data_IF_587399982741
#
_entry.id   IF_587399982741
#
_cell.length_a   1.000
_cell.length_b   1.000
_cell.length_c   1.000
_cell.angle_alpha   90.00
_cell.angle_beta   90.00
_cell.angle_gamma   90.00
#
_symmetry.space_group_name_H-M   'P 1'
#
loop_
_entity.id
_entity.type
_entity.pdbx_description
1 polymer ?
#
# COMPACT_ATOMS: atom_id res chain seq x y z
N UNK A 1 2.32 -28.78 -6.24
CA UNK A 1 1.91 -27.58 -5.43
C UNK A 1 1.81 -25.97 -6.18
N UNK A 2 0.76 -25.66 -5.76
CA UNK A 2 0.67 -24.36 -6.18
C UNK A 2 1.28 -23.51 -5.08
N UNK A 3 2.06 -22.98 -6.05
CA UNK A 3 3.65 -21.38 -5.12
C UNK A 3 2.74 -20.14 -4.83
N UNK A 4 2.88 -19.65 -4.03
CA UNK A 4 2.18 -18.40 -3.92
C UNK A 4 2.69 -16.82 -4.70
N UNK A 5 4.22 -17.04 -4.44
CA UNK A 5 5.05 -16.27 -4.96
C UNK A 5 6.37 -16.20 -5.12
N UNK A 6 7.17 -15.70 -6.28
CA UNK A 6 8.37 -15.73 -7.05
C UNK A 6 9.06 -14.70 -7.20
N UNK A 7 10.35 -14.30 -6.74
CA UNK A 7 10.93 -12.74 -7.38
C UNK A 7 12.21 -13.13 -7.54
N UNK A 8 12.72 -11.99 -8.43
CA UNK A 8 14.28 -12.17 -8.84
C UNK A 8 14.77 -10.80 -9.03
N UNK A 9 15.95 -10.90 -8.34
CA UNK A 9 16.08 -8.85 -7.71
C UNK A 9 17.62 -8.90 -7.49
N UNK A 10 17.85 -7.96 -7.25
CA UNK A 10 18.83 -7.09 -6.53
C UNK A 10 18.34 -6.71 -5.10
N UNK A 11 19.55 -6.90 -4.00
CA UNK A 11 19.58 -6.55 -2.64
C UNK A 11 20.57 -5.69 -2.30
N UNK A 12 20.43 -5.07 -1.18
CA UNK A 12 21.69 -3.97 -0.45
C UNK A 12 21.71 -4.63 0.68
N UNK A 13 23.09 -4.73 1.05
CA UNK A 13 23.56 -5.25 2.40
C UNK A 13 24.28 -4.45 3.40
N UNK A 14 24.49 -4.48 4.28
CA UNK A 14 25.09 -3.69 5.41
C UNK A 14 26.28 -3.88 5.75
N UNK A 15 27.23 -3.64 6.65
CA UNK A 15 28.71 -3.57 6.72
C UNK A 15 28.76 -5.66 7.41
N UNK A 16 27.61 -5.81 8.08
CA UNK A 16 27.13 -7.07 8.56
C UNK A 16 26.90 -7.98 7.90
N UNK A 17 27.05 -7.96 6.46
CA UNK A 17 26.35 -9.32 5.22
C UNK A 17 24.91 -8.96 5.00
N UNK A 18 23.78 -8.35 6.13
CA UNK A 18 22.89 -8.44 6.46
C UNK A 18 21.72 -7.40 5.04
N UNK A 19 20.71 -7.80 4.31
CA UNK A 19 19.76 -7.69 3.47
C UNK A 19 18.97 -6.87 4.14
N UNK A 20 19.14 -5.58 3.63
CA UNK A 20 18.30 -4.33 4.31
C UNK A 20 16.94 -3.59 3.54
N UNK A 21 17.11 -4.15 2.34
CA UNK A 21 16.26 -3.50 1.42
C UNK A 21 16.56 -4.78 0.05
N UNK A 22 15.77 -5.13 -0.53
CA UNK A 22 15.35 -5.46 -2.06
C UNK A 22 14.31 -5.34 -2.79
N UNK A 23 14.95 -5.02 -4.17
CA UNK A 23 14.16 -4.68 -5.20
C UNK A 23 13.92 -5.81 -6.52
N UNK A 24 12.64 -5.98 -6.65
CA UNK A 24 12.22 -7.55 -7.45
C UNK A 24 11.58 -6.34 -8.70
N UNK A 25 12.08 -6.62 -10.27
CA UNK A 25 11.85 -5.31 -11.30
C UNK A 25 10.16 -6.53 -11.59
N UNK A 26 9.96 -7.42 -11.83
CA UNK A 26 9.44 -8.45 -12.31
C UNK A 26 8.78 -9.90 -11.62
N UNK A 27 8.37 -9.01 -10.32
CA UNK A 27 7.79 -10.47 -9.10
C UNK A 27 6.12 -11.23 -9.81
N UNK A 28 6.20 -12.37 -9.84
CA UNK A 28 5.34 -13.39 -10.12
C UNK A 28 4.51 -13.56 -9.35
N UNK A 29 3.25 -13.34 -9.19
CA UNK A 29 2.00 -14.45 -8.34
C UNK A 29 1.81 -15.42 -8.97
N UNK A 30 1.65 -16.28 -8.17
CA UNK A 30 1.14 -17.92 -8.50
C UNK A 30 2.43 -18.11 -9.60
N UNK A 31 3.50 -18.66 -9.56
CA UNK A 31 4.22 -19.25 -10.62
C UNK A 31 3.97 -20.60 -10.60
N UNK A 32 4.13 -21.12 -12.04
CA UNK A 32 4.00 -22.31 -12.22
C UNK A 32 5.02 -23.58 -11.65
N UNK A 33 4.57 -23.97 -11.49
CA UNK A 33 5.30 -25.42 -10.69
C UNK A 33 6.83 -26.08 -11.71
N UNK A 34 6.65 -26.16 -12.95
CA UNK A 34 7.82 -25.90 -13.76
C UNK A 34 8.46 -25.23 -14.19
N UNK A 35 8.27 -23.54 -13.65
CA UNK A 35 9.26 -22.25 -13.67
C UNK A 35 9.71 -22.66 -12.39
N UNK A 36 9.15 -22.68 -10.99
CA UNK A 36 9.64 -23.06 -10.00
C UNK A 36 10.98 -24.25 -9.60
N UNK A 37 10.23 -25.07 -9.88
CA UNK A 37 11.14 -26.24 -10.39
C UNK A 37 13.08 -26.45 -11.23
N UNK A 38 12.54 -25.34 -12.24
CA UNK A 38 13.78 -25.00 -13.25
C UNK A 38 14.64 -24.31 -12.52
N UNK A 39 14.16 -22.97 -11.30
CA UNK A 39 14.80 -22.39 -10.80
C UNK A 39 15.26 -23.11 -9.36
N UNK A 40 14.82 -23.40 -8.95
CA UNK A 40 14.79 -24.76 -7.26
C UNK A 40 16.46 -25.47 -7.83
N UNK A 41 16.46 -25.93 -9.08
CA UNK A 41 17.63 -26.72 -9.50
C UNK A 41 19.06 -25.62 -9.11
N UNK A 42 18.65 -24.64 -9.69
CA UNK A 42 19.92 -23.59 -10.13
C UNK A 42 20.05 -22.95 -8.33
N UNK A 43 18.94 -22.68 -8.55
CA UNK A 43 19.53 -21.48 -6.76
C UNK A 43 19.39 -22.55 -5.61
N UNK A 44 19.13 -23.71 -5.79
CA UNK A 44 19.25 -24.81 -4.37
C UNK A 44 17.85 -24.96 -3.58
N UNK A 45 16.96 -24.19 -4.22
CA UNK A 45 15.68 -24.31 -3.36
C UNK A 45 14.82 -25.70 -3.13
N UNK A 46 14.26 -26.22 -1.89
CA UNK A 46 14.70 -27.27 -1.19
C UNK A 46 12.45 -27.21 -1.15
N UNK A 47 12.02 -26.35 -0.10
CA UNK A 47 10.56 -25.95 0.23
C UNK A 47 10.57 -25.04 1.18
N UNK A 48 9.28 -24.72 1.10
CA UNK A 48 8.78 -23.24 1.79
C UNK A 48 9.53 -22.34 1.62
N UNK A 49 8.91 -21.21 2.25
CA UNK A 49 9.28 -19.59 2.32
C UNK A 49 10.88 -19.29 2.24
N UNK A 50 11.70 -19.21 0.86
CA UNK A 50 13.44 -18.94 1.34
C UNK A 50 13.62 -17.56 0.28
N UNK A 51 14.48 -16.97 1.06
CA UNK A 51 15.24 -16.08 0.56
C UNK A 51 16.68 -16.60 -0.22
N UNK A 52 16.99 -16.70 -1.05
CA UNK A 52 18.39 -17.33 -1.43
C UNK A 52 19.18 -16.09 -2.14
N UNK A 53 20.30 -16.25 -1.70
CA UNK A 53 21.58 -15.11 -2.46
C UNK A 53 21.63 -15.84 -3.36
N UNK A 54 22.22 -15.33 -4.93
CA UNK A 54 22.39 -15.34 -5.69
C UNK A 54 23.64 -15.20 -6.66
N UNK A 55 24.69 -16.06 -7.06
CA UNK A 55 26.00 -15.55 -7.72
C UNK A 55 25.54 -15.31 -8.78
N UNK A 56 26.50 -14.53 -9.52
CA UNK A 56 26.81 -14.09 -10.59
C UNK A 56 26.34 -15.27 -11.86
N UNK A 57 27.15 -16.75 -11.70
CA UNK A 57 26.79 -17.61 -12.67
C UNK A 57 25.52 -18.13 -12.69
N UNK A 58 25.32 -18.65 -11.50
CA UNK A 58 23.50 -18.76 -11.58
C UNK A 58 22.54 -17.86 -12.01
N UNK A 59 22.96 -16.28 -11.74
CA UNK A 59 21.89 -15.88 -12.64
C UNK A 59 21.82 -15.63 -13.89
N UNK A 60 23.15 -15.91 -14.32
CA UNK A 60 23.09 -16.52 -16.25
C UNK A 60 22.44 -17.77 -16.79
N UNK A 61 22.30 -18.69 -15.55
CA UNK A 61 21.68 -19.99 -15.70
C UNK A 61 19.98 -19.78 -15.38
N UNK A 62 19.59 -19.40 -14.16
CA UNK A 62 18.45 -18.67 -14.41
C UNK A 62 17.53 -17.93 -15.41
N UNK A 63 18.69 -17.14 -16.03
CA UNK A 63 18.21 -16.35 -17.00
C UNK A 63 17.92 -17.18 -18.06
N UNK A 64 18.47 -18.25 -18.64
CA UNK A 64 17.93 -19.92 -19.80
C UNK A 64 16.49 -20.04 -18.88
N UNK A 65 16.53 -20.68 -17.75
CA UNK A 65 15.38 -20.92 -16.96
C UNK A 65 13.74 -20.24 -17.22
N UNK A 66 13.98 -19.20 -17.14
CA UNK A 66 13.39 -18.13 -17.22
C UNK A 66 12.92 -18.23 -18.49
N UNK A 67 13.28 -18.02 -19.79
CA UNK A 67 13.72 -17.71 -20.63
C UNK A 67 13.02 -19.29 -21.61
N UNK A 68 12.63 -20.56 -20.85
CA UNK A 68 12.32 -21.51 -21.36
C UNK A 68 10.78 -21.94 -20.71
N UNK A 69 10.94 -21.34 -19.88
CA UNK A 69 9.55 -20.98 -19.26
C UNK A 69 8.65 -19.89 -19.52
N UNK A 70 9.02 -19.25 -20.88
CA UNK A 70 8.23 -18.29 -21.61
C UNK A 70 8.24 -16.69 -20.39
N UNK A 71 8.85 -16.77 -20.06
CA UNK A 71 9.41 -15.32 -18.76
C UNK A 71 10.28 -14.57 -19.32
N UNK A 72 10.53 -14.18 -20.50
CA UNK A 72 11.14 -12.89 -21.02
C UNK A 72 12.10 -11.77 -19.91
N UNK A 73 11.03 -11.21 -19.58
CA UNK A 73 11.28 -10.10 -18.44
C UNK A 73 12.09 -10.32 -17.49
N UNK A 74 12.17 -11.97 -16.99
CA UNK A 74 12.91 -11.98 -15.65
C UNK A 74 14.63 -12.65 -16.45
N UNK A 75 13.90 -13.13 -17.17
CA UNK A 75 15.12 -13.52 -18.06
C UNK A 75 16.11 -12.50 -18.57
N UNK A 76 15.56 -11.45 -18.95
CA UNK A 76 16.45 -10.08 -19.57
C UNK A 76 16.90 -9.56 -18.47
N UNK A 77 16.42 -9.46 -17.24
CA UNK A 77 16.85 -8.83 -15.83
C UNK A 77 18.03 -9.76 -15.50
N UNK A 78 17.65 -11.24 -15.59
CA UNK A 78 18.77 -12.13 -15.20
C UNK A 78 19.77 -11.89 -16.16
N UNK A 79 20.20 -12.19 -17.05
CA UNK A 79 20.87 -11.97 -18.34
C UNK A 79 22.13 -10.57 -17.81
N UNK A 80 21.45 -9.51 -17.32
CA UNK A 80 22.13 -8.28 -17.02
C UNK A 80 22.76 -8.51 -15.59
N UNK A 81 21.71 -9.21 -14.42
CA UNK A 81 21.95 -9.16 -13.27
C UNK A 81 23.34 -10.34 -13.55
N UNK A 82 23.36 -11.29 -14.11
CA UNK A 82 24.90 -11.85 -14.10
C UNK A 82 26.24 -11.24 -14.22
N UNK A 83 26.02 -9.80 -15.10
CA UNK A 83 27.08 -8.80 -15.23
C UNK A 83 27.06 -7.79 -14.14
N UNK A 84 26.31 -8.29 -12.99
CA UNK A 84 26.35 -6.86 -11.96
C UNK A 84 27.32 -7.43 -10.45
N UNK A 85 27.93 -6.39 -9.95
CA UNK A 85 28.66 -6.44 -8.80
C UNK A 85 27.71 -6.42 -7.51
N UNK A 86 25.91 -6.25 -7.98
CA UNK A 86 25.52 -5.92 -6.58
C UNK A 86 25.02 -7.43 -5.99
N UNK A 87 24.60 -7.60 -4.62
CA UNK A 87 23.82 -8.35 -3.96
C UNK A 87 22.67 -9.09 -5.32
N UNK A 88 22.69 -10.36 -5.65
CA UNK A 88 21.25 -10.56 -5.81
C UNK A 88 20.79 -11.53 -5.27
N UNK A 89 19.11 -12.04 -4.95
CA UNK A 89 18.30 -12.59 -4.34
C UNK A 89 16.92 -13.04 -5.01
N UNK A 90 17.12 -14.45 -4.82
CA UNK A 90 15.67 -15.18 -5.95
C UNK A 90 14.75 -15.21 -4.05
N UNK A 91 13.91 -14.96 -3.94
CA UNK A 91 13.02 -15.07 -3.14
C UNK A 91 11.64 -16.05 -3.92
N UNK A 92 10.93 -17.21 -3.54
CA UNK A 92 10.41 -17.84 -3.45
C UNK A 92 9.81 -18.59 -2.18
N UNK A 93 8.34 -17.69 -2.45
CA UNK A 93 7.44 -18.60 -1.07
C UNK A 93 6.48 -19.35 -1.71
N UNK A 94 6.16 -20.64 -1.02
CA UNK A 94 5.54 -21.45 -1.35
C UNK A 94 4.20 -21.57 -0.51
N UNK A 95 3.85 -20.33 0.69
CA UNK A 95 2.69 -19.82 0.91
C UNK A 95 2.52 -18.55 1.41
N UNK A 96 1.31 -18.10 1.38
CA UNK A 96 1.25 -16.67 2.28
C UNK A 96 1.14 -16.77 3.54
N UNK A 97 2.59 -16.84 4.37
CA UNK A 97 2.85 -16.44 5.72
C UNK A 97 3.27 -15.41 5.89
N UNK A 98 3.52 -15.38 7.23
CA UNK A 98 4.44 -14.10 7.60
C UNK A 98 5.90 -13.97 7.57
N UNK A 99 6.37 -13.29 6.93
CA UNK A 99 7.41 -13.17 6.41
C UNK A 99 8.95 -12.95 7.33
N UNK A 100 9.97 -14.20 7.31
CA UNK A 100 10.81 -14.34 7.89
C UNK A 100 12.16 -13.22 7.63
N UNK A 101 12.16 -12.82 6.30
CA UNK A 101 13.37 -12.29 6.65
C UNK A 101 12.80 -10.85 5.28
N UNK A 102 13.77 -9.89 5.27
CA UNK A 102 13.55 -8.45 4.80
C UNK A 102 13.64 -8.70 3.25
N UNK A 103 13.96 -9.37 2.42
CA UNK A 103 13.62 -9.88 1.51
C UNK A 103 12.14 -10.57 1.05
N UNK A 104 11.69 -11.16 1.89
CA UNK A 104 10.22 -11.53 1.75
C UNK A 104 9.25 -10.35 1.58
N UNK A 105 9.81 -9.94 3.09
CA UNK A 105 8.99 -8.19 3.12
C UNK A 105 8.66 -7.35 2.06
N UNK A 106 9.83 -7.16 1.51
CA UNK A 106 9.86 -6.37 0.33
C UNK A 106 8.56 -6.90 -1.26
N UNK A 107 9.48 -8.18 -0.83
CA UNK A 107 8.37 -9.22 -2.02
C UNK A 107 7.02 -8.87 -2.06
N UNK A 108 6.56 -8.83 -0.45
CA UNK A 108 5.02 -9.04 -0.64
C UNK A 108 4.71 -7.30 -0.47
N UNK A 109 5.35 -6.22 -0.36
CA UNK A 109 5.16 -4.71 -0.62
C UNK A 109 5.15 -4.81 -1.94
N UNK A 110 5.79 -5.06 -2.83
CA UNK A 110 6.11 -5.21 -4.56
C UNK A 110 4.84 -5.63 -5.33
N UNK A 111 3.99 -6.79 -4.87
CA UNK A 111 3.23 -7.47 -5.14
C UNK A 111 1.74 -6.57 -4.63
N UNK A 112 2.03 -5.86 -3.78
CA UNK A 112 0.90 -5.17 -3.59
C UNK A 112 0.87 -3.87 -4.55
N UNK A 113 2.48 -3.00 -4.71
CA UNK A 113 2.44 -2.07 -5.31
C UNK A 113 2.61 -2.20 -7.06
N UNK A 114 3.15 -3.28 -7.79
CA UNK A 114 2.83 -3.84 -8.75
C UNK A 114 1.27 -4.02 -9.07
N UNK A 115 0.33 -4.24 -8.10
CA UNK A 115 -1.40 -4.20 -8.71
C UNK A 115 -1.29 -5.59 -8.37
N UNK A 116 -0.69 -6.68 -8.68
CA UNK A 116 -0.37 -7.79 -8.35
C UNK A 116 -1.96 -8.75 -7.54
N UNK A 117 -1.53 -7.96 -6.14
CA UNK A 117 -1.97 -7.91 -5.28
C UNK A 117 -2.99 -6.88 -5.02
N UNK A 118 -4.29 -6.97 -4.18
CA UNK A 118 -4.92 -6.14 -3.45
C UNK A 118 -4.83 -5.63 -2.06
N UNK A 119 -4.92 -4.46 -1.31
CA UNK A 119 -4.67 -4.47 0.14
C UNK A 119 -5.71 -5.87 0.65
N UNK A 120 -4.83 -5.85 1.90
CA UNK A 120 -5.44 -7.52 2.47
C UNK A 120 -5.31 -8.26 1.96
N UNK A 121 -5.04 -8.63 0.92
CA UNK A 121 -4.26 -9.58 -0.73
C UNK A 121 -3.05 -10.67 0.18
N UNK A 122 -2.78 -10.12 1.45
CA UNK A 122 -1.32 -10.77 1.70
C UNK A 122 -1.08 -10.74 3.42
N UNK A 123 -0.35 -11.61 3.49
CA UNK A 123 -0.03 -11.42 5.22
C UNK A 123 0.97 -10.71 5.25
N UNK A 124 0.76 -9.56 6.34
CA UNK A 124 1.92 -8.36 5.94
C UNK A 124 2.06 -8.27 7.81
N UNK A 125 1.40 -9.31 8.74
CA UNK A 125 1.88 -9.56 9.96
C UNK A 125 3.37 -9.63 10.67
N UNK A 126 3.81 -8.64 11.19
CA UNK A 126 5.15 -8.34 11.99
C UNK A 126 6.37 -7.48 11.23
N UNK A 127 5.45 -7.36 9.82
CA UNK A 127 6.51 -6.50 8.62
C UNK A 127 7.19 -5.11 9.36
N UNK A 128 6.56 -4.33 10.46
CA UNK A 128 7.39 -3.11 11.05
C UNK A 128 8.81 -3.87 11.94
N UNK A 129 8.15 -4.74 12.71
CA UNK A 129 9.73 -5.58 13.53
C UNK A 129 10.63 -6.18 12.26
N UNK A 130 10.41 -6.47 11.75
CA UNK A 130 11.05 -7.13 10.59
C UNK A 130 12.14 -5.86 9.63
N UNK A 131 11.16 -5.08 9.26
CA UNK A 131 12.05 -3.88 8.38
C UNK A 131 13.15 -3.06 9.28
N UNK A 132 13.82 -2.85 8.86
CA UNK A 132 14.83 -1.66 9.81
C UNK A 132 14.76 -0.49 9.24
N UNK A 133 14.61 0.74 10.53
CA UNK A 133 14.99 1.67 10.30
C UNK A 133 15.91 2.41 9.07
N UNK A 134 16.33 2.98 8.14
CA UNK A 134 17.02 2.94 6.93
C UNK A 134 17.18 4.27 6.52
N UNK A 135 18.22 4.84 6.33
CA UNK A 135 18.71 5.99 5.34
C UNK A 135 18.11 6.29 3.93
N UNK A 136 17.23 6.61 3.43
CA UNK A 136 17.02 6.31 1.80
C UNK A 136 17.77 7.56 1.27
N UNK A 137 18.94 7.44 0.63
CA UNK A 137 19.81 8.60 0.13
C UNK A 137 19.80 8.48 -1.44
N UNK A 138 20.40 9.44 -2.11
CA UNK A 138 20.71 9.73 -3.22
C UNK A 138 21.97 8.38 -3.96
N UNK A 139 22.36 7.99 -2.89
CA UNK A 139 22.82 6.94 -3.22
C UNK A 139 22.64 5.47 -2.45
N UNK A 140 20.97 5.73 -2.44
CA UNK A 140 20.59 4.41 -2.56
C UNK A 140 20.41 3.80 -0.65
N UNK A 141 20.19 2.88 -0.21
CA UNK A 141 19.46 2.59 1.43
C UNK A 141 21.03 2.51 2.28
N UNK A 142 21.13 3.39 3.09
CA UNK A 142 22.06 3.25 3.85
C UNK A 142 21.63 2.59 5.34
N UNK A 143 22.18 1.77 5.80
CA UNK A 143 22.05 1.45 7.67
C UNK A 143 22.40 2.58 8.39
N UNK A 144 21.76 3.15 9.59
CA UNK A 144 21.70 4.25 10.27
C UNK A 144 23.17 4.32 10.91
N UNK A 145 23.59 2.62 11.52
CA UNK A 145 25.11 3.15 12.10
C UNK A 145 25.66 3.24 11.18
N UNK A 146 26.10 3.36 9.79
CA UNK A 146 26.75 3.32 8.54
C UNK A 146 26.78 5.14 8.30
N UNK A 147 25.51 5.62 8.07
CA UNK A 147 25.17 7.16 7.97
C UNK A 147 26.09 8.13 7.84
N UNK A 148 26.33 8.07 9.38
CA UNK A 148 27.44 9.25 9.46
C UNK A 148 29.01 8.75 9.39
N UNK A 149 29.79 7.85 8.91
CA UNK A 149 30.70 7.60 8.43
C UNK A 149 31.02 8.14 7.07
N UNK A 150 29.64 7.66 6.06
CA UNK A 150 29.52 8.06 5.01
C UNK A 150 29.20 9.49 4.03
N UNK A 151 28.90 10.04 5.26
CA UNK A 151 28.31 11.42 5.30
C UNK A 151 29.93 12.30 5.46
N UNK A 152 30.95 11.67 6.07
CA UNK A 152 31.95 12.30 6.14
C UNK A 152 32.66 11.90 5.22
N UNK A 153 32.66 10.42 4.35
CA UNK A 153 33.38 10.74 3.29
C UNK A 153 32.72 11.56 2.26
N UNK A 154 31.83 11.77 1.79
CA UNK A 154 31.13 12.48 1.00
C UNK A 154 31.72 13.69 1.39
N UNK A 155 31.29 14.32 2.55
CA UNK A 155 32.38 16.02 2.54
C UNK A 155 33.39 15.64 2.14
N UNK A 156 34.24 15.01 2.29
CA UNK A 156 35.87 14.95 2.17
C UNK A 156 36.61 14.98 0.66
N UNK A 157 35.22 13.99 -0.01
CA UNK A 157 35.16 13.90 -1.37
C UNK A 157 34.59 15.22 -1.98
N UNK A 158 34.22 16.16 -1.63
CA UNK A 158 33.69 17.47 -1.81
C UNK A 158 32.37 17.56 -2.38
N UNK A 159 31.41 16.00 -1.86
CA UNK A 159 30.42 15.84 -2.44
C UNK A 159 29.53 16.02 -1.38
N UNK A 160 28.32 16.13 -1.53
CA UNK A 160 26.92 16.08 -0.70
C UNK A 160 26.34 14.36 -0.71
N UNK A 161 26.35 13.74 0.23
CA UNK A 161 24.88 12.56 0.69
C UNK A 161 24.01 12.90 1.14
N UNK A 162 22.30 13.24 0.27
CA UNK A 162 21.49 13.76 0.46
C UNK A 162 20.61 12.55 1.32
N UNK A 163 20.25 12.46 2.42
CA UNK A 163 18.61 11.96 3.00
C UNK A 163 17.56 12.34 2.85
N UNK A 164 16.74 11.54 1.68
CA UNK A 164 15.73 12.22 1.40
C UNK A 164 14.47 11.63 2.71
N UNK A 165 14.33 10.40 3.57
CA UNK A 165 13.56 10.04 4.09
C UNK A 165 14.61 9.13 5.24
N UNK A 166 14.39 8.94 6.56
CA UNK A 166 14.76 7.96 7.56
C UNK A 166 13.54 7.24 7.93
N UNK A 167 13.14 6.13 7.24
CA UNK A 167 11.70 5.26 7.67
C UNK A 167 12.09 3.90 7.11
N UNK A 168 11.24 3.30 7.57
CA UNK A 168 11.35 1.69 7.50
C UNK A 168 10.70 1.37 6.22
N UNK A 169 10.08 2.16 5.36
CA UNK A 169 9.81 2.12 4.21
C UNK A 169 9.67 3.35 3.16
N UNK A 170 10.59 2.66 2.11
CA UNK A 170 10.77 3.36 0.79
C UNK A 170 9.82 4.23 -0.15
N UNK A 171 9.98 4.63 -0.53
CA UNK A 171 8.89 5.54 -1.46
C UNK A 171 8.61 4.61 -2.32
N UNK A 172 7.07 4.35 -3.07
CA UNK A 172 6.75 3.19 -3.88
C UNK A 172 7.70 3.68 -5.56
N UNK A 173 7.85 4.72 -5.57
CA UNK A 173 8.12 5.10 -7.15
C UNK A 173 10.16 4.71 -7.41
N UNK A 174 10.38 4.56 -6.47
CA UNK A 174 11.80 4.17 -6.55
C UNK A 174 11.99 2.54 -7.02
N UNK A 175 10.48 2.24 -6.70
CA UNK A 175 10.31 0.74 -6.95
C UNK A 175 9.65 0.45 -8.49
N UNK A 176 8.43 0.73 -8.40
CA UNK A 176 7.64 1.06 -9.18
C UNK A 176 6.58 2.28 -9.26
N UNK A 177 6.17 2.48 -11.08
CA UNK A 177 5.59 3.13 -11.25
C UNK A 177 4.33 2.07 -11.74
N UNK A 178 3.58 2.39 -11.74
CA UNK A 178 2.22 1.44 -12.20
C UNK A 178 1.35 2.09 -13.26
N UNK A 179 1.36 1.65 -14.87
CA UNK A 179 0.93 1.91 -15.30
C UNK A 179 -0.41 3.13 -15.01
N UNK A 180 -0.74 4.62 -15.83
CA UNK A 180 -1.83 5.13 -15.97
C UNK A 180 -2.04 5.90 -14.41
N UNK A 181 -0.81 5.96 -13.91
CA UNK A 181 -1.28 7.17 -12.55
C UNK A 181 -0.46 8.40 -13.03
N UNK A 182 -0.72 9.15 -11.86
CA UNK A 182 -0.38 10.31 -11.24
C UNK A 182 0.19 10.51 -10.37
N UNK A 183 1.42 10.42 -9.59
CA UNK A 183 1.72 10.99 -8.46
C UNK A 183 2.75 12.46 -8.17
N UNK A 184 2.27 13.17 -7.69
CA UNK A 184 2.69 14.56 -7.87
C UNK A 184 3.93 15.02 -6.93
N UNK A 185 3.76 14.35 -5.42
CA UNK A 185 4.89 14.09 -4.86
C UNK A 185 5.12 12.83 -4.78
N UNK A 186 5.74 12.14 -4.80
CA UNK A 186 6.42 10.80 -4.57
C UNK A 186 7.36 10.49 -3.31
N UNK A 187 7.32 11.19 -2.52
CA UNK A 187 7.51 10.97 -1.17
C UNK A 187 6.32 10.81 -0.05
N UNK A 188 4.83 11.02 -0.59
CA UNK A 188 3.68 10.43 0.18
C UNK A 188 3.45 9.19 -0.44
N UNK A 189 3.83 8.46 -1.33
CA UNK A 189 3.25 7.06 -1.56
C UNK A 189 3.99 5.74 -1.16
N UNK A 190 3.99 4.95 0.42
CA UNK A 190 5.27 4.17 0.26
C UNK A 190 5.06 3.13 -0.14
N UNK A 191 6.09 2.45 -0.68
CA UNK A 191 5.99 1.24 -1.11
C UNK A 191 5.24 0.00 0.03
N UNK A 192 4.41 -0.59 -1.17
CA UNK A 192 3.11 -0.93 -0.39
C UNK A 192 1.75 -0.79 -0.75
N UNK A 193 1.96 0.43 -0.74
CA UNK A 193 0.59 0.96 -1.35
C UNK A 193 0.16 0.51 -2.65
N UNK A 194 -1.19 0.62 -3.21
CA UNK A 194 -2.02 0.15 -4.11
C UNK A 194 -2.74 1.25 -5.17
N UNK A 195 -1.50 1.82 -5.90
CA UNK A 195 -2.33 3.01 -6.69
C UNK A 195 -3.07 2.40 -8.00
N UNK A 196 -4.69 2.08 -8.09
CA UNK A 196 -5.14 2.44 -9.21
C UNK A 196 -5.23 3.08 -10.13
N UNK A 197 -5.71 1.91 -11.08
CA UNK A 197 -5.07 2.99 -12.73
C UNK A 197 -6.23 4.24 -12.95
N UNK A 198 -5.79 5.27 -13.50
CA UNK A 198 -6.50 6.28 -13.40
C UNK A 198 -6.35 7.42 -12.30
N UNK A 199 -5.81 7.10 -11.29
CA UNK A 199 -5.68 7.62 -9.68
C UNK A 199 -4.45 8.60 -9.48
N UNK A 200 -5.04 9.59 -9.52
CA UNK A 200 -3.80 10.83 -9.01
C UNK A 200 -3.59 10.93 -7.81
N UNK A 201 -2.45 11.32 -7.43
CA UNK A 201 -1.92 11.54 -5.73
C UNK A 201 -1.50 13.20 -5.98
N UNK A 202 -2.28 13.71 -5.60
CA UNK A 202 -1.87 15.25 -5.76
C UNK A 202 -1.06 15.70 -4.52
N UNK A 203 -0.29 16.74 -4.34
CA UNK A 203 0.66 16.97 -3.62
C UNK A 203 0.40 17.08 -2.05
N UNK A 204 -0.65 16.79 -1.85
CA UNK A 204 -1.17 16.63 -0.30
C UNK A 204 -1.70 15.05 -0.15
N UNK A 205 -2.00 14.77 -1.37
CA UNK A 205 -2.31 12.97 -1.30
C UNK A 205 -0.78 12.27 -0.66
N UNK A 206 -1.47 11.39 0.53
CA UNK A 206 -0.82 10.56 0.85
C UNK A 206 -1.48 9.14 0.89
N UNK A 207 -0.73 7.54 0.48
CA UNK A 207 -1.16 6.46 0.83
C UNK A 207 0.29 5.34 1.23
N UNK A 208 -0.45 5.16 2.57
CA UNK A 208 0.37 4.43 2.99
C UNK A 208 0.37 2.78 2.79
N UNK A 209 1.38 1.91 3.27
CA UNK A 209 1.04 0.70 2.92
C UNK A 209 -0.17 -0.27 3.03
N UNK A 210 -0.26 -1.45 2.53
CA UNK A 210 -1.48 -2.34 2.57
C UNK A 210 -2.80 -1.49 2.21
N UNK A 211 -2.70 0.01 1.83
CA UNK A 211 -3.63 0.54 1.54
C UNK A 211 -3.85 1.07 -0.19
N UNK A 212 -4.63 1.78 -0.29
CA UNK A 212 -4.91 3.07 -1.67
C UNK A 212 -6.34 2.73 -2.38
N UNK A 213 -6.19 2.64 -3.69
CA UNK A 213 -7.50 3.56 -4.61
C UNK A 213 -7.84 1.82 -5.82
N UNK A 214 -8.52 1.45 -5.86
CA UNK A 214 -9.57 0.58 -6.32
C UNK A 214 -9.10 1.03 -7.76
N UNK A 215 -8.98 1.85 -7.98
CA UNK A 215 -9.28 2.22 -9.50
C UNK A 215 -9.12 3.62 -10.02
N UNK A 216 -9.96 4.49 -10.92
CA UNK A 216 -9.70 6.00 -10.67
C UNK A 216 -10.46 6.76 -9.70
N UNK A 217 -9.81 7.80 -9.67
CA UNK A 217 -10.01 8.42 -8.09
C UNK A 217 -8.73 9.69 -7.92
N UNK A 218 -9.14 10.72 -7.45
CA UNK A 218 -8.55 11.95 -7.35
C UNK A 218 -8.32 11.91 -5.65
N UNK A 219 -6.93 12.12 -5.37
CA UNK A 219 -6.21 11.56 -3.94
C UNK A 219 -5.50 13.05 -3.57
N UNK A 220 -5.79 13.84 -3.01
CA UNK A 220 -5.60 14.95 -1.88
C UNK A 220 -5.21 15.00 -0.35
N UNK A 221 -6.44 13.91 0.01
CA UNK A 221 -5.85 13.52 1.38
C UNK A 221 -5.23 12.33 1.90
N UNK A 222 -5.37 12.12 3.01
CA UNK A 222 -4.50 10.90 3.35
C UNK A 222 -5.68 9.86 3.89
N UNK A 223 -4.74 8.58 2.93
CA UNK A 223 -5.21 7.23 3.33
C UNK A 223 -4.50 6.49 3.95
N UNK A 224 -4.74 5.89 5.15
CA UNK A 224 -4.28 5.41 6.15
C UNK A 224 -4.05 4.01 5.65
N UNK A 225 -2.64 3.21 6.72
CA UNK A 225 -2.68 2.07 6.42
C UNK A 225 -4.15 0.99 6.31
N UNK A 226 -4.60 -0.07 5.78
CA UNK A 226 -5.27 -0.53 5.59
C UNK A 226 -6.46 -0.29 4.78
N UNK A 227 -6.49 1.35 4.75
CA UNK A 227 -7.82 1.93 3.94
C UNK A 227 -8.04 1.95 2.54
N UNK A 228 -9.15 1.28 1.35
CA UNK A 228 -9.09 1.19 0.72
C UNK A 228 -10.06 1.77 -0.11
N UNK A 229 -10.01 3.10 -0.94
CA UNK A 229 -10.89 4.03 -1.55
C UNK A 229 -11.66 3.14 -2.89
N UNK A 230 -12.75 3.20 -3.10
CA UNK A 230 -13.62 2.99 -3.99
C UNK A 230 -12.90 3.30 -5.13
N UNK A 231 -13.41 3.19 -6.32
CA UNK A 231 -13.28 3.60 -7.82
C UNK A 231 -14.45 4.57 -7.94
N UNK A 232 -14.15 5.69 -8.93
CA UNK A 232 -14.34 7.04 -8.64
C UNK A 232 -15.00 7.90 -7.55
N UNK A 233 -13.97 7.44 -6.39
CA UNK A 233 -13.56 8.56 -5.30
C UNK A 233 -13.46 9.35 -5.20
N UNK A 234 -13.48 10.47 -4.83
CA UNK A 234 -12.35 11.94 -4.17
C UNK A 234 -12.04 11.73 -3.06
N UNK A 235 -11.02 12.08 -2.40
CA UNK A 235 -10.21 12.76 -1.32
C UNK A 235 -9.36 13.78 -1.13
N UNK A 236 -10.59 14.66 -1.14
CA UNK A 236 -10.25 16.23 -0.79
C UNK A 236 -9.27 16.66 -0.22
N UNK A 237 -8.54 17.86 -0.51
CA UNK A 237 -7.35 18.37 -0.12
C UNK A 237 -7.65 18.36 1.64
N UNK A 238 -6.40 17.46 2.16
CA UNK A 238 -5.85 17.68 3.34
C UNK A 238 -7.35 16.77 4.86
N UNK A 239 -7.58 16.02 2.95
CA UNK A 239 -8.83 14.87 4.31
C UNK A 239 -7.87 14.04 5.05
N UNK A 240 -8.99 13.47 6.16
CA UNK A 240 -8.03 12.25 6.73
C UNK A 240 -8.95 11.06 6.78
N UNK A 241 -8.56 9.88 6.51
CA UNK A 241 -9.55 8.39 6.61
C UNK A 241 -8.16 7.89 7.64
N UNK A 242 -9.18 7.27 8.79
CA UNK A 242 -8.34 6.97 9.68
C UNK A 242 -8.38 5.73 10.05
N UNK A 243 -7.21 5.59 10.17
CA UNK A 243 -6.62 4.00 10.55
C UNK A 243 -6.58 3.26 11.50
N UNK A 244 -6.57 1.56 11.64
CA UNK A 244 -6.90 1.70 12.55
C UNK A 244 -5.80 1.52 14.01
N UNK A 245 -4.34 1.68 13.12
CA UNK A 245 -3.45 2.44 14.27
C UNK A 245 -4.13 3.76 14.92
N UNK A 246 -4.59 4.63 14.46
CA UNK A 246 -4.73 5.95 15.21
C UNK A 246 -6.17 6.12 15.69
N UNK A 247 -6.28 5.28 16.42
CA UNK A 247 -7.76 4.79 17.41
C UNK A 247 -8.94 4.52 16.74
N UNK A 248 -9.12 3.73 15.90
CA UNK A 248 -10.22 3.44 14.97
C UNK A 248 -10.28 2.01 15.44
N UNK A 249 -9.80 1.53 16.49
CA UNK A 249 -10.26 0.03 16.91
C UNK A 249 -10.09 -0.81 15.84
N UNK A 250 -10.33 -2.01 16.26
CA UNK A 250 -10.34 -3.20 14.70
C UNK A 250 -10.91 -3.25 14.07
N UNK A 251 -11.66 -2.03 13.40
CA UNK A 251 -12.31 -1.88 12.27
C UNK A 251 -11.50 -1.08 11.29
N UNK A 252 -11.57 -1.64 9.76
CA UNK A 252 -10.71 -1.46 8.77
C UNK A 252 -11.38 -0.30 8.28
N UNK A 253 -11.27 1.02 8.42
CA UNK A 253 -12.25 1.85 7.35
C UNK A 253 -11.61 1.91 5.80
N UNK A 254 -12.85 2.11 5.13
CA UNK A 254 -13.12 1.81 3.75
C UNK A 254 -14.02 3.35 3.71
N UNK A 255 -13.51 3.32 1.80
CA UNK A 255 -14.72 4.36 1.06
C UNK A 255 -15.27 3.48 0.36
N UNK A 256 -16.73 3.80 0.13
CA UNK A 256 -17.21 2.94 -1.41
C UNK A 256 -17.04 3.29 -2.54
N UNK A 257 -17.81 3.48 -3.94
CA UNK A 257 -17.61 4.36 -4.74
C UNK A 257 -18.23 5.04 -4.70
N UNK A 258 -17.67 5.85 -5.99
CA UNK A 258 -18.10 7.84 -6.15
C UNK A 258 -18.89 8.32 -5.44
N UNK A 259 -18.01 8.20 -4.52
CA UNK A 259 -17.78 8.89 -2.68
C UNK A 259 -16.83 10.13 -2.50
N UNK A 260 -17.06 11.01 -1.96
CA UNK A 260 -16.75 12.22 -1.83
C UNK A 260 -16.14 12.45 -0.87
N UNK A 261 -15.29 12.81 -0.07
CA UNK A 261 -14.48 13.64 1.23
C UNK A 261 -14.03 14.88 1.37
N UNK A 262 -14.81 15.59 1.62
CA UNK A 262 -14.46 17.37 1.65
C UNK A 262 -13.14 17.74 1.55
N UNK A 263 -12.68 18.60 1.40
CA UNK A 263 -11.10 18.98 2.06
C UNK A 263 -11.40 19.28 3.31
N UNK A 264 -10.22 19.04 3.97
CA UNK A 264 -10.29 18.98 5.45
C UNK A 264 -11.01 18.07 6.22
N UNK A 265 -11.95 17.37 5.48
CA UNK A 265 -12.72 16.47 6.17
C UNK A 265 -12.07 15.42 6.89
N UNK A 266 -12.93 14.62 7.88
CA UNK A 266 -12.12 13.45 8.68
C UNK A 266 -13.06 12.49 8.88
N UNK A 267 -12.58 11.40 8.19
CA UNK A 267 -13.70 9.76 8.41
C UNK A 267 -13.72 8.54 9.11
N UNK A 268 -13.64 8.26 10.06
CA UNK A 268 -13.85 7.44 11.43
C UNK A 268 -14.55 6.05 11.34
N UNK A 269 -15.04 6.31 10.17
CA UNK A 269 -16.13 4.69 9.76
C UNK A 269 -16.24 3.98 8.58
N UNK A 270 -16.43 2.78 8.22
CA UNK A 270 -16.69 2.57 6.67
C UNK A 270 -17.74 3.88 5.73
N UNK A 271 -16.92 4.05 4.58
CA UNK A 271 -18.46 4.79 3.98
C UNK A 271 -18.89 3.94 2.92
N UNK A 272 -20.30 3.65 2.81
CA UNK A 272 -20.48 3.16 1.58
C UNK A 272 -20.53 3.84 0.35
N UNK A 273 -21.25 3.47 -0.61
CA UNK A 273 -21.42 4.23 -1.95
C UNK A 273 -21.76 5.30 -2.55
N UNK A 274 -21.64 6.42 -2.91
CA UNK A 274 -21.78 7.62 -3.57
C UNK A 274 -22.53 8.55 -2.08
N UNK A 275 -21.66 8.31 -1.09
CA UNK A 275 -21.77 9.27 -0.59
C UNK A 275 -20.77 10.79 -0.27
N UNK A 276 -21.16 11.71 0.71
CA UNK A 276 -20.67 12.88 0.39
C UNK A 276 -20.28 13.46 2.11
N UNK A 277 -19.12 13.60 2.56
CA UNK A 277 -19.02 14.40 3.70
C UNK A 277 -18.19 15.55 3.47
N UNK A 278 -19.01 16.48 4.23
CA UNK A 278 -18.85 18.14 3.70
C UNK A 278 -17.70 18.76 4.23
N UNK A 279 -16.54 19.43 3.61
CA UNK A 279 -15.61 19.74 3.92
C UNK A 279 -15.20 20.44 4.80
N UNK A 280 -14.65 20.23 5.92
CA UNK A 280 -14.03 20.28 7.41
C UNK A 280 -15.09 20.02 8.43
N UNK A 281 -15.67 18.77 7.91
CA UNK A 281 -16.37 17.69 8.88
C UNK A 281 -16.08 17.04 9.24
N UNK A 282 -15.44 16.12 10.56
CA UNK A 282 -14.85 15.55 10.77
C UNK A 282 -16.22 14.36 11.32
N UNK A 283 -16.28 13.50 11.26
CA UNK A 283 -17.03 12.29 11.30
C UNK A 283 -16.75 11.12 12.34
N UNK A 284 -16.63 11.09 13.06
CA UNK A 284 -16.16 9.80 14.36
C UNK A 284 -17.13 8.68 14.51
N UNK A 285 -16.51 7.56 14.65
CA UNK A 285 -17.49 6.42 14.53
C UNK A 285 -18.45 6.76 16.14
N UNK A 286 -18.02 7.47 16.95
CA UNK A 286 -19.14 8.03 18.15
C UNK A 286 -19.92 9.18 17.63
N UNK A 287 -19.23 9.93 16.45
CA UNK A 287 -20.14 11.02 16.48
C UNK A 287 -21.96 10.92 16.63
N UNK A 288 -22.85 11.86 16.93
CA UNK A 288 -24.03 11.55 17.15
C UNK A 288 -24.38 12.80 15.99
N UNK A 289 -25.06 12.30 15.30
CA UNK A 289 -25.95 12.30 13.77
C UNK A 289 -27.70 12.31 13.99
N UNK A 290 -27.94 13.61 13.70
CA UNK A 290 -29.13 14.11 13.35
C UNK A 290 -29.68 13.42 11.95
N UNK A 291 -30.48 11.71 12.11
CA UNK A 291 -30.85 11.58 10.40
C UNK A 291 -31.96 12.57 9.95
N UNK A 292 -32.07 13.04 8.89
CA UNK A 292 -32.72 12.99 7.90
C UNK A 292 -33.05 12.86 6.67
N UNK A 293 -34.30 12.35 6.63
CA UNK A 293 -35.12 11.80 5.30
C UNK A 293 -34.85 12.80 3.99
N UNK A 294 -35.72 12.27 2.81
CA UNK A 294 -35.61 12.99 1.79
C UNK A 294 -36.02 14.41 2.11
N UNK A 295 -37.18 14.52 2.48
CA UNK A 295 -38.09 16.30 2.95
C UNK A 295 -37.40 16.68 3.84
N UNK A 296 -36.15 16.15 4.54
CA UNK A 296 -35.75 17.37 5.60
C UNK A 296 -35.84 16.91 6.89
N UNK A 297 -37.11 16.04 6.99
CA UNK A 297 -37.77 15.86 8.05
C UNK A 297 -36.82 15.04 8.99
N UNK A 298 -36.59 15.05 10.55
CA UNK A 298 -35.84 14.21 11.35
C UNK A 298 -37.05 12.84 11.71
N UNK A 299 -35.76 11.83 10.99
CA UNK A 299 -35.99 10.56 11.43
C UNK A 299 -35.84 10.12 12.72
N UNK A 300 -34.46 10.29 13.02
CA UNK A 300 -33.32 9.88 14.75
C UNK A 300 -31.95 10.20 15.02
N UNK A 301 -31.91 10.22 15.77
CA UNK A 301 -30.43 10.79 16.19
C UNK A 301 -29.76 9.18 16.76
N UNK A 302 -28.54 8.69 15.46
CA UNK A 302 -27.78 8.04 15.90
C UNK A 302 -25.97 8.25 16.32
N UNK A 303 -25.50 7.11 16.28
CA UNK A 303 -23.89 7.19 16.02
C UNK A 303 -23.97 6.69 14.78
N UNK A 304 -22.22 7.50 14.60
CA UNK A 304 -22.38 7.55 12.75
C UNK A 304 -21.78 6.33 12.48
N UNK A 305 -21.69 5.43 13.40
CA UNK A 305 -21.07 4.08 13.42
C UNK A 305 -22.20 3.12 12.62
N UNK A 306 -23.47 3.28 13.38
CA UNK A 306 -24.65 2.41 13.03
C UNK A 306 -24.97 2.89 11.33
N UNK A 307 -24.31 4.01 10.67
CA UNK A 307 -24.36 4.29 9.20
C UNK A 307 -23.67 3.41 8.62
N UNK A 308 -22.73 3.03 9.09
CA UNK A 308 -21.04 2.34 8.04
C UNK A 308 -21.48 1.67 6.95
N UNK A 309 -21.11 1.38 5.85
CA UNK A 309 -21.27 1.13 4.77
C UNK A 309 -22.99 1.48 3.98
N UNK A 310 -23.65 2.31 4.80
CA UNK A 310 -25.00 2.83 3.98
C UNK A 310 -24.66 3.88 3.20
N UNK A 311 -24.83 3.26 1.81
CA UNK A 311 -24.89 3.85 0.71
C UNK A 311 -25.61 5.57 -0.03
N UNK A 312 -25.55 6.47 -0.51
CA UNK A 312 -26.04 7.66 -0.85
C UNK A 312 -26.53 8.20 0.40
N UNK A 313 -25.49 8.59 1.17
CA UNK A 313 -25.38 9.42 2.51
C UNK A 313 -24.80 10.95 2.16
N UNK A 314 -25.19 11.68 2.79
CA UNK A 314 -24.38 13.34 3.18
C UNK A 314 -24.75 13.09 4.48
N UNK A 315 -23.57 13.65 4.59
CA UNK A 315 -23.09 14.23 6.03
C UNK A 315 -22.19 15.63 6.10
N UNK A 316 -23.14 16.29 6.81
CA UNK A 316 -23.02 17.89 6.74
C UNK A 316 -23.16 18.41 8.33
N UNK A 317 -22.75 19.79 8.43
CA UNK A 317 -22.52 20.18 9.87
C UNK A 317 -24.06 21.60 9.58
N UNK A 318 -24.66 21.78 10.01
CA UNK A 318 -25.42 22.70 10.47
C UNK A 318 -24.69 23.61 11.20
N UNK A 319 -24.80 24.98 9.93
CA UNK A 319 -24.04 26.34 10.26
C UNK A 319 -24.14 26.89 11.59
N UNK A 320 -25.87 26.82 11.70
CA UNK A 320 -27.01 27.81 12.62
C UNK A 320 -26.44 26.99 13.65
N UNK A 321 -26.89 25.33 13.95
CA UNK A 321 -27.00 24.71 15.36
C UNK A 321 -25.50 24.24 15.61
N UNK A 322 -24.84 24.15 14.72
CA UNK A 322 -23.52 22.88 14.74
C UNK A 322 -23.91 21.85 15.02
N UNK A 323 -25.10 21.26 14.59
CA UNK A 323 -25.17 19.74 14.79
C UNK A 323 -24.77 19.05 13.89
N UNK A 324 -24.50 18.14 13.66
CA UNK A 324 -23.95 16.92 12.34
C UNK A 324 -25.27 16.51 11.66
N UNK A 325 -25.51 16.73 10.99
CA UNK A 325 -26.11 16.39 10.02
C UNK A 325 -26.01 15.03 8.96
N UNK A 326 -26.78 13.78 8.55
CA UNK A 326 -27.24 12.79 7.47
C UNK A 326 -28.00 12.95 7.01
N UNK A 327 -28.55 13.59 5.45
CA UNK A 327 -28.91 13.35 5.10
C UNK A 327 -29.25 11.96 4.09
N UNK A 328 -30.43 11.59 4.08
CA UNK A 328 -30.49 10.21 2.81
C UNK A 328 -31.20 10.32 1.63
N UNK A 329 -31.09 10.02 0.54
CA UNK A 329 -31.99 10.06 -0.50
C UNK A 329 -33.20 9.32 -0.71
N UNK A 330 -33.58 8.95 0.78
CA UNK A 330 -34.75 8.12 1.00
C UNK A 330 -35.46 8.28 1.52
N UNK A 331 -36.80 7.89 1.87
CA UNK A 331 -37.82 7.90 2.74
C UNK A 331 -37.49 7.32 4.18
N UNK A 332 -38.47 8.02 5.44
CA UNK A 332 -38.00 7.43 6.46
C UNK A 332 -38.25 6.06 6.61
N UNK A 333 -38.87 5.61 6.01
CA UNK A 333 -39.64 3.90 6.25
C UNK A 333 -38.56 3.33 5.51
N UNK A 334 -38.07 3.51 4.60
CA UNK A 334 -36.99 2.93 3.85
C UNK A 334 -35.47 2.81 4.32
N UNK A 335 -35.21 3.94 4.90
CA UNK A 335 -34.06 4.23 6.03
C UNK A 335 -34.14 3.50 7.34
N UNK A 336 -34.94 2.91 7.64
CA UNK A 336 -35.58 2.31 8.73
C UNK A 336 -34.77 0.98 8.86
N UNK A 337 -36.20 0.39 7.36
CA UNK A 337 -35.37 -0.72 7.07
C UNK A 337 -34.19 -1.13 6.67
N UNK A 338 -33.22 -0.07 6.03
CA UNK A 338 -32.15 -0.93 5.85
C UNK A 338 -31.47 -0.28 7.03
N UNK A 339 -31.21 0.42 7.96
CA UNK A 339 -30.66 0.30 9.41
C UNK A 339 -30.79 -0.79 10.44
N UNK A 340 -31.89 -1.23 10.22
CA UNK A 340 -32.44 -2.47 10.67
C UNK A 340 -32.59 -3.77 10.69
N UNK A 341 -32.23 -3.90 9.18
CA UNK A 341 -32.06 -5.20 8.59
C UNK A 341 -31.24 -6.57 9.23
N UNK A 342 -30.70 -6.25 10.30
CA UNK A 342 -29.37 -6.76 10.23
C UNK A 342 -29.04 -7.13 11.78
N UNK A 343 -30.69 -6.78 13.04
CA UNK A 343 -30.88 -6.81 14.24
C UNK A 343 -31.71 -8.22 14.37
#
# INVERSE_FOLDING_TARGET
MAYFSLAFGTATKNRDGKIIEAFFPHPVLNPSEALVDALATVAGYEQGNQAIEISAAQSAELASAFEKNGDAANAAFAAKAAQSTQPLVLVILATDEQSQSVAEGFLKLQLISHRLIKPHGTVLDGIFGLLHNIAWTNEGPIDLPELAERQIEARLAGRVLTVDCVDKFPKMVDYIVPTGVRIADTSRVRLGAHVGEGTTVMHEGFINFNAGTAGVSMVEGRISAGVVVGNGSDIGGGASIMGTLSGGGKVVVSIGENSLLGANAGLGFPLGDRCTVESGLYVTAGSKVRMLDSSGQEVEMVKARDLAGVSDLLFRRNSVTGQIECLANKTAVELNSELHKNN
#
